data_IF_822344001436
#
_entry.id   IF_822344001436
#
_cell.length_a   1.000
_cell.length_b   1.000
_cell.length_c   1.000
_cell.angle_alpha   90.00
_cell.angle_beta   90.00
_cell.angle_gamma   90.00
#
_symmetry.space_group_name_H-M   'P 1'
#
loop_
_entity.id
_entity.type
_entity.pdbx_description
1 polymer ?
#
# COMPACT_ATOMS: atom_id res chain seq x y z
N UNK A 1 -9.82 -28.03 -19.00
CA UNK A 1 -10.16 -28.00 -17.48
C UNK A 1 -11.71 -26.83 -17.46
N UNK A 2 -10.50 -25.85 -17.25
CA UNK A 2 -11.43 -23.88 -16.90
C UNK A 2 -10.78 -23.06 -18.11
N UNK A 3 -11.83 -22.46 -18.56
CA UNK A 3 -11.47 -21.15 -19.40
C UNK A 3 -11.40 -19.67 -18.94
N UNK A 4 -10.70 -18.96 -18.57
CA UNK A 4 -10.86 -17.77 -18.28
C UNK A 4 -10.72 -16.92 -19.40
N UNK A 5 -11.93 -16.21 -19.59
CA UNK A 5 -11.81 -15.00 -20.75
C UNK A 5 -11.89 -13.86 -20.03
N UNK A 6 -10.70 -13.33 -19.93
CA UNK A 6 -9.96 -11.55 -19.78
C UNK A 6 -9.96 -10.92 -20.85
N UNK A 7 -10.52 -11.26 -22.54
CA UNK A 7 -10.26 -10.42 -23.69
C UNK A 7 -11.17 -9.95 -23.44
N UNK A 8 -10.96 -8.17 -23.67
CA UNK A 8 -12.06 -7.23 -24.34
C UNK A 8 -11.32 -6.14 -24.82
N UNK A 9 -11.74 -5.58 -25.93
CA UNK A 9 -12.21 -4.55 -26.26
C UNK A 9 -11.87 -3.24 -25.01
N UNK A 10 -11.09 -2.37 -25.27
CA UNK A 10 -11.40 -1.67 -24.35
C UNK A 10 -11.15 0.16 -24.88
N UNK A 11 -12.12 1.46 -24.58
CA UNK A 11 -12.05 2.67 -25.67
C UNK A 11 -11.15 2.17 -27.29
N UNK A 12 -12.44 1.57 -27.63
CA UNK A 12 -12.21 1.99 -28.96
C UNK A 12 -12.32 3.29 -29.92
N UNK A 13 -11.91 3.79 -30.90
CA UNK A 13 -12.22 4.45 -31.62
C UNK A 13 -13.27 4.75 -32.29
N UNK A 14 -13.95 3.66 -32.40
CA UNK A 14 -15.49 3.06 -33.00
C UNK A 14 -16.17 2.43 -32.32
N UNK A 15 -17.48 3.09 -31.88
CA UNK A 15 -18.24 1.79 -30.74
C UNK A 15 -18.19 0.54 -31.70
N UNK A 16 -18.83 0.44 -32.70
CA UNK A 16 -19.04 -0.72 -33.64
C UNK A 16 -17.68 -1.42 -33.00
N UNK A 17 -16.99 -1.56 -32.53
CA UNK A 17 -15.51 -1.86 -32.52
C UNK A 17 -15.87 -2.99 -31.31
N UNK A 18 -16.54 -2.29 -30.42
CA UNK A 18 -16.87 -3.14 -29.21
C UNK A 18 -17.62 -4.46 -29.71
N UNK A 19 -18.48 -4.34 -30.52
CA UNK A 19 -19.48 -5.43 -30.46
C UNK A 19 -18.53 -6.71 -31.37
N UNK A 20 -17.89 -5.82 -32.53
CA UNK A 20 -17.07 -6.89 -33.27
C UNK A 20 -15.89 -7.40 -32.38
N UNK A 21 -15.11 -6.95 -31.28
CA UNK A 21 -14.07 -7.50 -30.74
C UNK A 21 -14.13 -8.41 -29.50
N UNK A 22 -15.60 -7.93 -28.82
CA UNK A 22 -15.70 -8.43 -27.28
C UNK A 22 -17.02 -9.57 -27.58
N UNK A 23 -18.04 -9.22 -28.59
CA UNK A 23 -18.58 -10.44 -28.91
C UNK A 23 -18.25 -11.79 -30.05
N UNK A 24 -17.41 -11.05 -31.13
CA UNK A 24 -16.56 -11.78 -31.77
C UNK A 24 -15.81 -12.77 -31.42
N UNK A 25 -14.76 -12.50 -30.11
CA UNK A 25 -14.11 -13.24 -29.75
C UNK A 25 -14.95 -14.18 -28.86
N UNK A 26 -15.22 -13.84 -28.04
CA UNK A 26 -16.40 -14.93 -27.20
C UNK A 26 -17.49 -15.95 -27.74
N UNK A 27 -17.87 -15.63 -28.70
CA UNK A 27 -18.54 -16.66 -30.12
C UNK A 27 -17.20 -17.60 -30.58
N UNK A 28 -16.72 -17.38 -30.86
CA UNK A 28 -15.26 -18.12 -31.43
C UNK A 28 -14.73 -18.98 -30.55
N UNK A 29 -14.73 -18.46 -29.22
CA UNK A 29 -14.22 -19.14 -27.82
C UNK A 29 -15.01 -20.60 -28.01
N UNK A 30 -16.78 -19.91 -27.47
CA UNK A 30 -17.64 -20.78 -27.44
C UNK A 30 -18.10 -22.21 -28.51
N UNK A 31 -17.62 -21.43 -29.82
CA UNK A 31 -18.02 -22.22 -30.93
C UNK A 31 -17.09 -23.34 -30.88
N UNK A 32 -15.96 -23.31 -30.78
CA UNK A 32 -14.27 -24.03 -30.90
C UNK A 32 -14.67 -25.31 -29.35
N UNK A 33 -15.29 -24.79 -28.48
CA UNK A 33 -15.50 -25.46 -27.07
C UNK A 33 -16.54 -26.64 -27.49
N UNK A 34 -17.59 -25.98 -27.90
CA UNK A 34 -18.89 -26.45 -28.42
C UNK A 34 -18.34 -27.40 -29.67
N UNK A 35 -17.48 -27.65 -30.74
CA UNK A 35 -17.02 -28.28 -31.90
C UNK A 35 -16.26 -29.37 -31.54
N UNK A 36 -15.45 -29.20 -30.17
CA UNK A 36 -14.57 -30.12 -29.93
C UNK A 36 -15.55 -30.67 -28.34
N UNK A 37 -16.37 -30.40 -28.22
CA UNK A 37 -17.62 -31.30 -27.20
C UNK A 37 -17.13 -31.06 -25.71
N UNK A 38 -16.47 -29.87 -25.68
CA UNK A 38 -15.45 -29.86 -24.59
C UNK A 38 -16.68 -28.93 -23.87
N UNK A 39 -16.69 -28.85 -22.58
CA UNK A 39 -18.05 -28.37 -21.60
C UNK A 39 -17.01 -28.30 -20.32
N UNK A 40 -15.94 -27.57 -20.07
CA UNK A 40 -15.01 -26.79 -18.99
C UNK A 40 -16.04 -25.57 -18.61
N UNK A 41 -15.50 -25.54 -17.51
CA UNK A 41 -16.32 -24.32 -16.83
C UNK A 41 -15.52 -23.27 -17.46
N UNK A 42 -16.50 -21.79 -17.79
CA UNK A 42 -15.56 -20.85 -18.65
C UNK A 42 -16.69 -19.29 -18.18
N UNK A 43 -15.48 -18.79 -17.65
CA UNK A 43 -15.33 -17.55 -16.42
C UNK A 43 -15.79 -16.38 -17.83
N UNK A 44 -16.22 -15.10 -17.71
CA UNK A 44 -16.25 -13.98 -18.45
C UNK A 44 -15.91 -13.04 -17.56
N UNK A 45 -14.67 -12.40 -18.01
CA UNK A 45 -14.95 -11.08 -17.25
C UNK A 45 -15.93 -9.40 -17.84
N UNK A 46 -16.86 -9.70 -17.81
CA UNK A 46 -17.73 -8.81 -17.82
C UNK A 46 -17.89 -7.23 -17.19
N UNK A 47 -18.47 -6.39 -16.91
CA UNK A 47 -18.11 -4.57 -16.20
C UNK A 47 -19.46 -4.44 -15.72
N UNK A 48 -19.59 -3.50 -14.22
CA UNK A 48 -20.60 -3.19 -13.76
C UNK A 48 -21.38 -2.23 -14.88
N UNK A 49 -21.00 -1.47 -15.97
CA UNK A 49 -20.98 -1.09 -17.14
C UNK A 49 -22.14 -1.80 -18.05
N UNK A 50 -22.52 -3.08 -17.89
CA UNK A 50 -23.32 -4.17 -18.53
C UNK A 50 -24.63 -3.86 -18.14
N UNK A 51 -24.63 -3.37 -17.02
CA UNK A 51 -26.22 -2.94 -16.38
C UNK A 51 -26.66 -1.76 -17.44
N UNK A 52 -25.86 -1.04 -17.20
CA UNK A 52 -26.15 0.06 -18.13
C UNK A 52 -26.34 0.52 -19.79
N UNK A 53 -27.38 1.64 -20.14
CA UNK A 53 -27.44 2.01 -21.34
C UNK A 53 -26.69 2.17 -22.19
N UNK A 54 -26.02 1.88 -22.69
CA UNK A 54 -24.61 2.76 -23.56
C UNK A 54 -24.07 1.34 -24.51
N UNK A 55 -23.23 1.60 -25.56
CA UNK A 55 -22.57 0.83 -26.39
C UNK A 55 -21.87 -0.16 -26.09
N UNK A 56 -20.95 0.00 -24.64
CA UNK A 56 -20.08 -0.48 -24.22
C UNK A 56 -20.42 -1.86 -22.92
N UNK A 57 -21.66 -0.64 -22.17
CA UNK A 57 -22.45 -1.87 -21.57
C UNK A 57 -23.56 -2.60 -22.30
N UNK A 58 -23.62 -2.56 -23.36
CA UNK A 58 -24.71 -3.40 -24.48
C UNK A 58 -23.20 -4.22 -24.78
N UNK A 59 -22.53 -4.16 -25.29
CA UNK A 59 -21.10 -5.12 -25.86
C UNK A 59 -20.91 -6.26 -24.74
N UNK A 60 -21.24 -5.48 -23.38
CA UNK A 60 -20.79 -6.81 -21.92
C UNK A 60 -21.70 -7.47 -22.06
N UNK A 61 -23.02 -7.15 -21.94
CA UNK A 61 -24.33 -7.91 -21.91
C UNK A 61 -24.49 -8.53 -23.13
N UNK A 62 -24.58 -8.18 -24.23
CA UNK A 62 -24.34 -9.70 -25.22
C UNK A 62 -23.52 -10.30 -25.26
N UNK A 63 -22.41 -10.28 -24.35
CA UNK A 63 -21.01 -11.19 -24.48
C UNK A 63 -21.51 -12.48 -23.11
N UNK A 64 -22.34 -12.02 -21.80
CA UNK A 64 -23.00 -12.29 -20.98
C UNK A 64 -23.84 -13.70 -21.07
N UNK A 65 -25.12 -12.95 -22.31
CA UNK A 65 -26.25 -13.92 -22.51
C UNK A 65 -25.99 -14.66 -23.72
N UNK A 66 -24.55 -14.66 -24.22
CA UNK A 66 -23.78 -15.58 -25.30
C UNK A 66 -23.34 -16.79 -24.38
N UNK A 67 -23.15 -16.64 -23.12
CA UNK A 67 -22.50 -17.48 -21.97
C UNK A 67 -23.78 -18.42 -21.64
N UNK A 68 -24.24 -17.73 -21.00
CA UNK A 68 -25.82 -18.24 -20.37
C UNK A 68 -26.64 -19.15 -21.54
N UNK A 69 -26.61 -18.92 -22.97
CA UNK A 69 -26.84 -19.87 -23.91
C UNK A 69 -26.34 -21.04 -23.87
N UNK A 70 -25.12 -20.49 -24.28
CA UNK A 70 -24.06 -21.82 -24.46
C UNK A 70 -23.96 -22.87 -22.70
N UNK A 71 -24.31 -22.04 -21.83
CA UNK A 71 -24.65 -22.64 -20.63
C UNK A 71 -25.84 -23.92 -20.79
N UNK A 72 -27.02 -23.06 -21.08
CA UNK A 72 -28.30 -24.04 -21.38
C UNK A 72 -28.83 -25.29 -22.70
N UNK A 73 -27.50 -24.30 -23.53
CA UNK A 73 -27.22 -25.96 -24.47
C UNK A 73 -26.08 -26.89 -24.61
N UNK A 74 -25.20 -26.73 -23.49
CA UNK A 74 -24.32 -27.82 -23.44
C UNK A 74 -24.02 -28.52 -22.19
N UNK A 75 -25.19 -27.36 -20.89
CA UNK A 75 -24.91 -27.81 -19.57
C UNK A 75 -23.06 -27.76 -18.78
N UNK A 76 -22.63 -26.65 -20.04
CA UNK A 76 -21.26 -26.32 -19.21
C UNK A 76 -21.42 -25.00 -18.67
N UNK A 77 -20.87 -24.97 -16.96
CA UNK A 77 -20.61 -24.24 -15.57
C UNK A 77 -20.11 -23.13 -16.59
N UNK A 78 -21.09 -22.41 -16.67
CA UNK A 78 -20.65 -20.59 -16.73
C UNK A 78 -20.24 -19.66 -15.25
N UNK A 79 -19.59 -18.61 -15.45
CA UNK A 79 -18.95 -17.74 -14.37
C UNK A 79 -19.13 -16.38 -14.73
N UNK A 80 -20.01 -15.75 -14.43
CA UNK A 80 -20.03 -14.22 -15.57
C UNK A 80 -19.98 -13.30 -13.79
N UNK A 81 -19.00 -12.38 -14.15
CA UNK A 81 -18.43 -11.39 -13.70
C UNK A 81 -18.47 -9.94 -13.98
N UNK A 82 -19.29 -9.46 -13.33
CA UNK A 82 -19.70 -7.88 -13.75
C UNK A 82 -18.73 -7.14 -12.63
N UNK A 83 -17.37 -7.16 -13.10
CA UNK A 83 -16.71 -6.38 -12.45
C UNK A 83 -16.63 -4.78 -12.09
N UNK A 84 -16.45 -3.81 -11.08
CA UNK A 84 -16.56 -2.61 -10.98
C UNK A 84 -14.87 -2.13 -11.69
N UNK A 85 -14.63 -0.92 -11.15
CA UNK A 85 -13.05 -0.36 -11.75
C UNK A 85 -12.34 -1.51 -10.92
N UNK A 86 -10.98 -1.78 -11.65
CA UNK A 86 -10.24 -2.44 -11.10
C UNK A 86 -8.42 -1.77 -10.95
N UNK A 87 -8.21 -1.33 -9.74
CA UNK A 87 -6.93 -1.17 -9.79
C UNK A 87 -5.72 -1.94 -8.97
N UNK A 88 -4.65 -2.30 -9.05
CA UNK A 88 -3.55 -2.40 -8.58
C UNK A 88 -1.96 -2.26 -9.51
N UNK A 89 -1.20 -3.11 -9.12
CA UNK A 89 -0.19 -3.14 -10.09
C UNK A 89 -0.19 -3.69 -11.59
N UNK A 90 1.07 -3.01 -12.11
CA UNK A 90 0.80 -3.44 -13.59
C UNK A 90 -0.45 -2.80 -14.73
N UNK A 91 -1.35 -2.43 -14.21
CA UNK A 91 -2.25 -1.69 -14.87
C UNK A 91 -1.48 -0.64 -15.73
N UNK A 92 -2.03 -0.51 -16.94
CA UNK A 92 -1.42 0.05 -17.79
C UNK A 92 -1.68 1.96 -17.77
N UNK A 93 -1.06 2.92 -17.07
CA UNK A 93 -1.08 3.84 -17.20
C UNK A 93 -1.46 4.69 -18.60
N UNK A 94 -2.42 5.94 -18.40
CA UNK A 94 -2.78 6.70 -19.96
C UNK A 94 -3.83 5.77 -20.64
N UNK A 95 -4.40 5.10 -20.41
CA UNK A 95 -5.02 4.11 -21.54
C UNK A 95 -6.59 4.21 -20.60
N UNK A 96 -6.96 3.52 -19.88
CA UNK A 96 -8.10 3.11 -19.69
C UNK A 96 -8.34 3.24 -18.02
N UNK A 97 -7.32 3.03 -17.00
CA UNK A 97 -7.55 3.66 -15.56
C UNK A 97 -7.22 4.66 -14.86
N UNK A 98 -8.31 5.56 -13.80
CA UNK A 98 -7.81 6.65 -13.79
C UNK A 98 -6.82 6.32 -12.58
N UNK A 99 -7.05 5.29 -11.54
CA UNK A 99 -5.73 5.33 -10.80
C UNK A 99 -4.49 5.20 -11.04
N UNK A 100 -4.17 4.03 -12.14
CA UNK A 100 -3.06 3.82 -12.74
C UNK A 100 -2.61 4.76 -13.15
N UNK A 101 -3.37 5.69 -13.68
CA UNK A 101 -2.92 6.98 -14.55
C UNK A 101 -2.59 8.03 -13.25
N UNK A 102 -3.32 8.33 -11.96
CA UNK A 102 -2.91 8.98 -11.17
C UNK A 102 -1.51 8.71 -10.66
N UNK A 103 -1.08 7.36 -10.22
CA UNK A 103 -0.29 6.70 -9.28
C UNK A 103 1.15 6.73 -10.41
N UNK A 104 0.70 6.42 -11.68
CA UNK A 104 2.49 7.24 -12.27
C UNK A 104 2.66 8.35 -12.61
N UNK A 105 1.24 9.29 -13.44
CA UNK A 105 1.89 10.64 -13.34
C UNK A 105 2.19 11.13 -11.80
N UNK A 106 1.75 11.13 -10.97
CA UNK A 106 2.24 11.60 -9.54
C UNK A 106 3.42 11.05 -8.70
N UNK A 107 3.84 9.98 -9.42
CA UNK A 107 5.01 9.17 -8.64
C UNK A 107 6.16 10.10 -9.71
N UNK A 108 5.74 10.50 -11.30
CA UNK A 108 6.65 11.10 -12.06
C UNK A 108 6.88 13.01 -12.21
N UNK A 109 6.36 12.86 -11.17
CA UNK A 109 6.18 14.55 -11.37
C UNK A 109 5.33 15.45 -12.59
N UNK A 110 4.16 14.46 -13.21
CA UNK A 110 3.67 14.58 -13.87
C UNK A 110 2.59 15.48 -13.86
N UNK A 111 1.67 16.44 -14.84
CA UNK A 111 0.59 16.44 -14.32
C UNK A 111 -0.67 15.66 -14.25
N UNK A 112 -1.93 15.93 -13.25
CA UNK A 112 -2.93 15.07 -13.39
C UNK A 112 -4.12 15.84 -13.84
N UNK A 113 -5.18 15.48 -14.32
CA UNK A 113 -6.14 16.08 -14.53
C UNK A 113 -7.43 15.51 -14.04
N UNK A 114 -8.23 16.56 -13.08
CA UNK A 114 -9.14 15.80 -12.34
C UNK A 114 -10.30 16.39 -12.78
N UNK A 115 -11.83 16.51 -13.35
CA UNK A 115 -12.86 16.74 -13.67
C UNK A 115 -13.67 16.90 -13.00
N UNK A 116 -14.06 16.09 -11.97
CA UNK A 116 -14.95 15.93 -10.87
C UNK A 116 -14.29 15.40 -9.96
N UNK A 117 -14.01 15.83 -8.67
CA UNK A 117 -13.20 15.17 -7.51
C UNK A 117 -14.40 14.80 -6.71
N UNK A 118 -15.88 14.97 -7.30
CA UNK A 118 -16.71 14.47 -6.27
C UNK A 118 -17.42 13.28 -6.97
N UNK A 119 -17.02 12.67 -7.90
CA UNK A 119 -17.68 11.28 -8.75
C UNK A 119 -17.02 10.26 -7.64
N UNK A 120 -18.07 9.53 -7.19
CA UNK A 120 -17.73 8.35 -6.42
C UNK A 120 -17.55 7.25 -7.29
N UNK A 121 -16.02 6.52 -7.00
CA UNK A 121 -15.61 5.26 -7.55
C UNK A 121 -16.09 4.03 -6.58
N UNK A 122 -16.32 3.10 -6.85
CA UNK A 122 -16.63 1.70 -6.90
C UNK A 122 -15.12 1.07 -7.12
N UNK A 123 -14.44 0.49 -6.30
CA UNK A 123 -13.11 -0.12 -6.70
C UNK A 123 -12.93 -1.82 -6.17
N UNK A 124 -12.40 -2.61 -7.16
CA UNK A 124 -11.65 -3.79 -6.89
C UNK A 124 -9.97 -3.75 -6.69
N UNK A 125 -9.46 -4.51 -5.93
CA UNK A 125 -8.46 -4.61 -5.94
C UNK A 125 -8.09 -5.89 -6.79
N UNK A 126 -7.33 -5.93 -7.02
CA UNK A 126 -6.16 -7.23 -8.32
C UNK A 126 -6.16 -8.10 -7.63
N UNK A 127 -5.41 -8.36 -6.29
CA UNK A 127 -5.03 -9.50 -5.52
C UNK A 127 -6.72 -9.91 -4.85
N UNK A 128 -7.64 -8.80 -4.82
CA UNK A 128 -9.21 -9.66 -4.36
C UNK A 128 -9.85 -10.10 -5.82
N UNK A 129 -9.80 -9.23 -6.75
CA UNK A 129 -10.30 -10.37 -8.47
C UNK A 129 -9.12 -11.82 -8.27
N UNK A 130 -7.62 -12.31 -8.00
CA UNK A 130 -7.12 -13.21 -7.83
C UNK A 130 -7.66 -13.98 -7.27
N UNK A 131 -7.56 -13.84 -6.14
CA UNK A 131 -8.28 -14.75 -5.06
C UNK A 131 -9.94 -15.03 -5.36
N UNK A 132 -10.72 -14.21 -5.79
CA UNK A 132 -11.81 -15.02 -6.47
C UNK A 132 -12.13 -15.92 -7.73
N UNK A 133 -10.72 -15.72 -8.61
CA UNK A 133 -10.67 -16.06 -9.81
C UNK A 133 -10.23 -17.81 -9.39
N UNK A 134 -9.51 -17.74 -8.71
CA UNK A 134 -8.58 -19.00 -7.79
C UNK A 134 -9.90 -19.86 -7.05
N UNK A 135 -10.91 -19.46 -6.33
CA UNK A 135 -11.77 -19.92 -5.95
C UNK A 135 -12.96 -20.23 -6.84
N UNK A 136 -13.12 -19.59 -7.61
CA UNK A 136 -13.81 -20.02 -8.93
C UNK A 136 -13.06 -21.27 -9.45
N UNK A 137 -12.24 -21.58 -10.08
CA UNK A 137 -11.00 -23.27 -10.61
C UNK A 137 -11.78 -24.11 -9.43
N UNK A 138 -11.90 -24.13 -8.22
CA UNK A 138 -12.28 -24.82 -7.02
C UNK A 138 -13.88 -25.05 -6.80
N UNK A 139 -14.80 -24.41 -7.79
CA UNK A 139 -16.22 -24.15 -7.69
C UNK A 139 -16.63 -23.54 -6.47
N UNK A 140 -15.84 -22.70 -5.62
CA UNK A 140 -16.11 -21.84 -4.14
C UNK A 140 -16.08 -20.51 -4.90
N UNK A 141 -16.43 -19.86 -5.59
CA UNK A 141 -16.78 -18.65 -6.51
C UNK A 141 -18.21 -17.60 -5.57
N UNK A 142 -17.90 -17.17 -5.65
CA UNK A 142 -19.11 -16.18 -4.40
C UNK A 142 -20.26 -15.76 -5.88
N UNK A 143 -21.24 -15.52 -5.91
CA UNK A 143 -22.71 -15.54 -6.60
C UNK A 143 -23.87 -14.73 -5.54
N UNK A 144 -24.36 -14.09 -6.78
CA UNK A 144 -25.27 -13.52 -6.45
C UNK A 144 -26.18 -13.67 -7.27
N UNK A 145 -27.50 -14.16 -7.29
CA UNK A 145 -27.89 -15.05 -8.51
C UNK A 145 -27.23 -15.33 -9.51
N UNK A 146 -27.87 -15.89 -10.93
CA UNK A 146 -26.76 -15.69 -11.97
C UNK A 146 -25.67 -15.06 -12.37
N UNK A 147 -25.05 -14.31 -11.20
CA UNK A 147 -23.68 -13.26 -11.55
C UNK A 147 -22.73 -14.12 -10.75
N UNK A 148 -21.74 -13.89 -10.59
CA UNK A 148 -20.41 -13.94 -9.98
C UNK A 148 -19.77 -12.97 -8.68
N UNK A 149 -19.25 -12.32 -7.95
CA UNK A 149 -18.72 -11.37 -7.52
C UNK A 149 -17.63 -11.26 -6.65
N UNK A 150 -16.73 -10.62 -6.33
CA UNK A 150 -15.73 -10.18 -5.59
C UNK A 150 -16.28 -9.25 -4.56
N UNK A 151 -16.14 -10.28 -3.17
CA UNK A 151 -17.10 -9.71 -2.18
C UNK A 151 -16.32 -8.44 -1.51
N UNK A 152 -15.29 -8.43 -1.92
CA UNK A 152 -14.79 -7.10 -1.24
C UNK A 152 -14.58 -5.87 -2.62
N UNK A 153 -15.27 -4.81 -2.20
CA UNK A 153 -15.15 -3.77 -2.71
C UNK A 153 -15.25 -2.45 -2.39
N UNK A 154 -14.03 -1.37 -2.84
CA UNK A 154 -13.69 0.05 -1.95
C UNK A 154 -14.48 1.01 -2.68
N UNK A 155 -15.38 1.95 -2.17
CA UNK A 155 -15.74 3.34 -2.50
C UNK A 155 -15.31 4.29 -1.48
N UNK A 156 -14.62 5.23 -2.58
CA UNK A 156 -13.79 6.45 -2.27
C UNK A 156 -14.65 7.39 -3.73
N UNK A 157 -14.43 8.76 -3.14
CA UNK A 157 -14.17 9.99 -4.58
C UNK A 157 -13.24 10.01 -5.42
N UNK A 158 -12.89 10.00 -6.36
CA UNK A 158 -12.01 10.63 -7.14
C UNK A 158 -10.99 11.76 -6.90
N UNK A 159 -11.43 12.45 -6.12
CA UNK A 159 -10.59 13.34 -5.54
C UNK A 159 -9.70 12.61 -3.93
N UNK A 160 -10.17 12.04 -3.50
CA UNK A 160 -10.33 11.07 -2.20
C UNK A 160 -8.41 9.89 -2.64
N UNK A 161 -9.05 9.64 -4.03
CA UNK A 161 -8.01 8.79 -4.44
C UNK A 161 -7.00 9.69 -4.74
N UNK A 162 -6.79 11.05 -5.09
CA UNK A 162 -5.57 12.21 -5.21
C UNK A 162 -4.97 12.29 -4.54
N UNK A 163 -6.03 12.76 -3.44
CA UNK A 163 -5.17 13.07 -2.04
C UNK A 163 -4.54 12.06 -1.31
N UNK A 164 -4.82 10.97 -1.46
CA UNK A 164 -3.72 10.05 -0.80
C UNK A 164 -2.79 9.44 -1.64
N UNK A 165 -3.03 9.63 -3.25
CA UNK A 165 -2.20 9.26 -3.79
C UNK A 165 -0.67 10.59 -3.80
N UNK A 166 -1.36 11.79 -3.31
CA UNK A 166 -0.10 12.94 -3.31
C UNK A 166 -0.15 13.09 -1.61
N UNK A 167 -0.13 12.27 -1.05
CA UNK A 167 0.27 12.05 0.51
C UNK A 167 1.45 11.12 0.52
N UNK A 168 0.93 10.19 -0.35
CA UNK A 168 2.59 9.18 -0.49
C UNK A 168 3.58 9.35 -1.08
N UNK A 169 3.25 10.38 -2.27
CA UNK A 169 4.38 11.14 -2.88
C UNK A 169 5.13 12.22 -1.95
N UNK A 170 4.59 12.85 -0.82
CA UNK A 170 4.91 13.47 -0.08
C UNK A 170 5.75 12.35 0.99
N UNK A 171 5.61 11.48 1.09
CA UNK A 171 6.03 10.73 2.36
C UNK A 171 7.66 10.87 2.38
N UNK A 172 8.49 10.86 1.81
CA UNK A 172 10.04 10.86 1.82
C UNK A 172 10.86 12.34 2.30
N UNK A 173 10.12 13.05 2.07
CA UNK A 173 10.41 14.16 2.23
C UNK A 173 9.38 14.87 4.25
N UNK A 174 8.60 13.87 4.59
CA UNK A 174 7.65 14.52 5.89
C UNK A 174 8.45 13.04 6.53
N UNK A 175 8.80 12.22 6.18
CA UNK A 175 8.72 10.96 6.81
C UNK A 175 7.14 10.04 7.27
N UNK A 176 6.16 10.98 6.90
CA UNK A 176 4.86 9.92 7.49
C UNK A 176 4.65 8.92 6.69
N UNK A 177 4.09 7.88 6.84
CA UNK A 177 3.37 6.77 6.85
C UNK A 177 1.95 6.77 6.50
N UNK A 178 1.45 5.93 5.66
CA UNK A 178 0.00 5.60 5.27
C UNK A 178 -0.59 5.11 6.25
N UNK A 179 -1.81 5.59 6.68
CA UNK A 179 -2.98 4.82 7.79
C UNK A 179 -2.85 2.91 6.77
N UNK A 180 -2.52 2.06 7.49
CA UNK A 180 -2.41 0.98 7.27
C UNK A 180 -3.65 0.30 7.81
N UNK A 181 -4.43 0.91 8.79
CA UNK A 181 -5.59 -0.15 9.46
C UNK A 181 -6.57 0.05 8.17
N UNK A 182 -6.50 1.29 7.47
CA UNK A 182 -7.46 1.40 6.19
C UNK A 182 -7.12 0.29 5.07
N UNK A 183 -7.99 -0.85 4.64
CA UNK A 183 -7.71 -1.16 3.77
C UNK A 183 -7.61 -1.04 2.24
N UNK A 184 -8.15 -0.08 2.17
CA UNK A 184 -8.22 0.94 0.14
C UNK A 184 -6.81 1.62 0.75
N UNK A 185 -6.62 2.01 1.75
CA UNK A 185 -5.09 3.01 1.76
C UNK A 185 -3.94 2.50 1.49
N UNK A 186 -4.06 0.85 2.16
CA UNK A 186 -3.12 -0.32 2.19
C UNK A 186 -2.78 -0.75 0.65
N UNK A 187 -3.90 -1.08 0.31
CA UNK A 187 -3.50 -1.09 -1.31
C UNK A 187 -3.32 -0.43 -2.36
N UNK A 188 -3.84 0.89 -2.40
CA UNK A 188 -3.61 2.29 -3.06
C UNK A 188 -1.86 2.13 -2.40
N UNK A 189 -1.82 2.17 -1.50
CA UNK A 189 -0.43 2.70 -1.18
C UNK A 189 0.73 1.42 -2.17
N UNK A 190 0.48 0.23 -1.86
CA UNK A 190 0.81 -0.97 -2.62
C UNK A 190 1.17 -0.65 -4.12
N UNK A 191 0.05 -0.32 -4.66
CA UNK A 191 -0.66 0.17 -6.03
C UNK A 191 0.88 1.11 -6.44
N UNK A 192 0.47 2.54 -5.78
CA UNK A 192 1.41 3.60 -5.61
C UNK A 192 2.91 3.40 -5.83
N UNK A 193 3.40 2.20 -5.13
CA UNK A 193 4.80 2.26 -5.08
C UNK A 193 5.44 1.18 -6.39
N UNK A 194 4.15 0.54 -6.82
CA UNK A 194 4.51 0.04 -8.00
C UNK A 194 4.95 0.77 -9.93
N UNK A 195 4.52 1.74 -9.27
CA UNK A 195 4.22 3.03 -10.32
C UNK A 195 5.82 3.93 -10.42
N UNK A 196 6.24 3.75 -9.32
CA UNK A 196 7.65 4.21 -8.71
C UNK A 196 8.77 4.20 -9.70
N UNK A 197 8.86 5.55 -10.84
CA UNK A 197 10.52 5.60 -11.18
C UNK A 197 11.64 4.97 -10.36
N UNK A 198 12.64 4.20 -10.78
CA UNK A 198 13.74 3.75 -9.90
C UNK A 198 14.43 5.01 -9.71
N UNK A 199 15.05 5.51 -9.89
CA UNK A 199 15.65 7.21 -8.95
C UNK A 199 14.87 7.28 -8.09
N UNK A 200 13.08 6.63 -7.58
CA UNK A 200 12.89 6.81 -6.37
C UNK A 200 12.32 5.72 -5.56
N UNK A 201 13.27 4.83 -5.81
CA UNK A 201 13.36 3.52 -5.13
C UNK A 201 13.67 3.56 -3.57
N UNK A 202 15.12 4.51 -3.66
CA UNK A 202 15.62 5.28 -2.36
C UNK A 202 14.88 6.96 -2.09
N UNK A 203 15.63 7.21 -0.87
CA UNK A 203 15.46 8.58 -0.60
C UNK A 203 16.41 8.55 0.08
N UNK A 204 17.23 10.00 0.38
CA UNK A 204 18.20 10.11 1.23
C UNK A 204 17.77 10.65 2.76
N UNK A 205 18.12 10.59 3.55
CA UNK A 205 17.63 10.80 5.08
C UNK A 205 18.31 12.23 5.76
N UNK A 206 17.63 13.08 6.51
CA UNK A 206 18.66 13.92 6.87
C UNK A 206 19.37 13.65 7.95
N UNK A 207 20.87 13.70 8.26
CA UNK A 207 21.65 13.25 8.89
C UNK A 207 22.04 14.67 9.77
N UNK A 208 21.44 14.83 10.84
CA UNK A 208 21.91 15.85 11.55
C UNK A 208 23.84 15.17 11.91
N UNK A 209 24.48 15.85 11.45
CA UNK A 209 26.30 14.71 12.19
C UNK A 209 26.66 16.21 12.64
N UNK A 210 27.66 15.65 13.40
CA UNK A 210 28.35 16.39 13.95
C UNK A 210 29.85 15.78 14.92
N UNK A 211 30.85 16.24 15.71
CA UNK A 211 32.00 15.24 15.99
C UNK A 211 31.43 14.51 17.15
N UNK A 212 30.17 14.57 17.75
CA UNK A 212 29.70 13.23 18.19
C UNK A 212 29.07 12.10 17.40
N UNK A 213 28.58 12.47 16.00
CA UNK A 213 28.30 11.17 15.75
C UNK A 213 27.11 11.35 15.03
N UNK A 214 25.79 10.64 14.75
CA UNK A 214 24.87 11.80 13.90
C UNK A 214 23.82 11.10 14.70
N UNK A 215 22.52 12.15 14.37
CA UNK A 215 21.23 11.37 14.47
C UNK A 215 20.27 11.52 13.42
N UNK A 216 19.55 10.99 13.01
CA UNK A 216 18.54 10.74 11.95
C UNK A 216 17.25 10.36 11.95
N UNK A 217 16.30 10.97 11.75
CA UNK A 217 14.56 10.22 11.79
C UNK A 217 14.55 9.42 10.69
N UNK A 218 13.70 9.03 10.90
CA UNK A 218 13.13 7.51 9.58
C UNK A 218 11.86 7.68 9.59
N UNK A 219 10.73 7.46 10.43
CA UNK A 219 9.69 7.09 10.07
C UNK A 219 9.23 8.50 11.46
N UNK A 220 7.71 8.98 10.95
CA UNK A 220 7.47 9.82 11.91
C UNK A 220 5.62 9.42 11.27
N UNK A 221 4.98 9.06 13.14
CA UNK A 221 3.80 8.53 12.97
C UNK A 221 2.99 9.59 13.76
N UNK A 222 1.38 10.13 13.16
CA UNK A 222 0.81 11.15 13.93
C UNK A 222 0.49 10.35 15.40
N UNK A 223 0.24 8.87 15.42
CA UNK A 223 -0.40 7.72 16.26
C UNK A 223 0.85 7.00 17.35
N UNK A 224 1.52 6.32 16.69
CA UNK A 224 2.48 5.70 17.05
C UNK A 224 4.09 5.92 17.52
N UNK A 225 4.27 7.53 17.17
CA UNK A 225 5.53 8.10 17.59
C UNK A 225 6.25 8.25 16.36
N UNK A 226 7.44 8.54 16.83
CA UNK A 226 8.70 8.47 15.81
C UNK A 226 9.62 7.73 16.08
N UNK A 227 10.37 7.46 14.91
CA UNK A 227 11.29 6.46 15.04
C UNK A 227 12.35 6.56 14.21
N UNK A 228 13.85 6.94 14.80
CA UNK A 228 15.27 7.56 14.81
C UNK A 228 16.15 6.70 14.63
N UNK A 229 17.68 6.69 13.96
CA UNK A 229 19.16 6.24 14.72
C UNK A 229 19.82 7.13 15.08
N UNK A 230 20.13 6.89 16.03
CA UNK A 230 21.20 7.68 16.87
C UNK A 230 22.90 6.77 16.56
N UNK A 231 23.67 7.96 15.94
CA UNK A 231 25.02 6.73 15.92
C UNK A 231 26.34 7.98 16.94
N UNK A 232 27.12 7.48 17.89
CA UNK A 232 27.47 7.65 18.85
C UNK A 232 29.06 7.27 18.36
N UNK A 233 29.88 8.35 18.37
CA UNK A 233 31.53 7.12 17.96
C UNK A 233 32.11 7.12 18.87
N UNK A 234 33.40 6.35 19.56
CA UNK A 234 34.06 5.61 20.51
C UNK A 234 34.29 7.03 21.55
N UNK A 235 33.82 6.31 23.18
CA UNK A 235 33.69 7.24 24.37
C UNK A 235 32.55 8.05 24.38
N UNK A 236 31.78 8.54 23.49
CA UNK A 236 30.80 9.63 23.45
C UNK A 236 29.80 9.33 24.24
N UNK A 237 29.15 10.41 25.02
CA UNK A 237 28.21 10.35 25.39
C UNK A 237 27.18 11.41 25.08
N UNK A 238 25.50 11.03 24.72
CA UNK A 238 24.79 11.96 24.42
C UNK A 238 23.63 11.59 25.09
N UNK A 239 22.70 12.68 25.48
CA UNK A 239 22.06 12.87 26.38
C UNK A 239 21.70 13.94 26.83
N UNK A 240 22.06 13.52 28.89
CA UNK A 240 21.55 14.63 29.80
C UNK A 240 20.82 15.45 29.87
N UNK A 241 19.82 14.89 29.62
CA UNK A 241 17.99 15.87 29.76
C UNK A 241 16.89 14.67 29.86
N UNK A 242 16.13 15.48 30.66
CA UNK A 242 14.89 14.69 30.91
C UNK A 242 13.51 15.02 30.33
N UNK A 243 12.58 14.54 30.15
CA UNK A 243 11.08 15.30 29.85
C UNK A 243 10.27 15.33 30.81
N UNK A 244 8.71 15.86 30.86
CA UNK A 244 7.69 15.68 31.73
C UNK A 244 7.10 14.29 30.67
N UNK A 245 6.52 14.06 29.67
CA UNK A 245 5.60 13.75 29.47
C UNK A 245 6.32 12.51 28.33
N UNK A 246 7.25 13.19 26.99
CA UNK A 246 7.89 12.61 26.51
C UNK A 246 8.88 11.37 26.99
N UNK A 247 8.53 10.38 25.91
CA UNK A 247 9.57 8.85 26.48
C UNK A 247 9.78 8.60 25.47
N UNK A 248 10.89 7.50 25.75
CA UNK A 248 11.43 6.88 24.43
C UNK A 248 11.73 5.10 25.02
N UNK A 249 12.16 4.57 23.95
CA UNK A 249 12.59 3.18 23.82
C UNK A 249 14.15 2.92 22.98
N UNK A 250 14.68 3.00 23.20
CA UNK A 250 16.24 2.70 22.71
C UNK A 250 16.59 1.34 22.67
N UNK A 251 16.98 0.70 21.79
CA UNK A 251 17.59 -0.65 21.59
C UNK A 251 18.85 -0.56 20.58
N UNK A 252 20.38 -0.91 21.14
CA UNK A 252 21.38 -0.86 20.67
C UNK A 252 21.18 -2.35 19.95
N UNK A 253 21.38 -1.88 18.24
CA UNK A 253 21.78 -2.75 17.89
C UNK A 253 23.00 -2.99 16.85
N UNK A 254 24.06 -2.36 17.29
CA UNK A 254 25.61 -2.55 17.04
C UNK A 254 26.09 -1.87 18.03
N UNK A 255 27.45 -2.02 18.69
CA UNK A 255 28.84 -1.65 19.34
C UNK A 255 27.69 -2.03 20.47
N UNK A 256 28.14 -1.50 21.64
CA UNK A 256 28.60 -1.73 23.15
C UNK A 256 28.36 -0.14 24.03
N UNK A 257 27.17 -0.33 24.79
CA UNK A 257 27.19 0.95 25.77
C UNK A 257 26.61 0.94 26.74
N UNK A 258 26.66 2.11 27.31
CA UNK A 258 25.57 2.23 29.07
C UNK A 258 24.69 2.67 29.45
N UNK A 259 23.78 2.53 29.34
CA UNK A 259 22.42 3.98 29.05
C UNK A 259 22.44 3.64 31.16
N UNK A 260 22.45 4.94 31.48
CA UNK A 260 21.63 5.85 32.78
C UNK A 260 21.14 6.48 32.69
N UNK A 261 20.16 6.02 34.00
CA UNK A 261 18.89 7.29 34.42
C UNK A 261 19.30 7.29 35.61
N UNK A 262 19.12 8.86 36.75
CA UNK A 262 18.61 9.27 37.62
C UNK A 262 17.56 9.73 38.23
N UNK A 263 16.76 9.64 39.14
CA UNK A 263 15.57 10.37 39.28
C UNK A 263 15.58 11.97 39.56
N UNK A 264 15.12 12.68 39.36
CA UNK A 264 15.29 14.17 39.71
C UNK A 264 15.12 14.63 41.13
N UNK A 265 15.56 14.78 40.93
CA UNK A 265 15.80 15.43 42.77
C UNK A 265 16.58 14.50 43.80
N UNK A 266 17.21 13.28 43.23
CA UNK A 266 17.83 12.10 43.72
C UNK A 266 19.22 11.67 43.15
N UNK A 267 19.95 11.03 43.58
CA UNK A 267 21.63 10.63 43.12
C UNK A 267 22.13 9.33 43.02
N UNK A 268 20.79 8.74 43.30
CA UNK A 268 20.54 7.18 42.68
C UNK A 268 20.72 7.02 41.44
N UNK A 269 21.98 6.50 40.55
CA UNK A 269 21.87 6.36 39.36
C UNK A 269 21.48 4.54 39.51
N UNK A 270 20.68 4.69 38.32
CA UNK A 270 20.43 3.36 37.60
C UNK A 270 21.32 2.68 36.46
N UNK A 271 22.02 2.18 36.03
CA UNK A 271 22.89 1.53 35.06
C UNK A 271 22.60 0.38 33.49
N UNK A 272 22.36 0.40 33.11
CA UNK A 272 21.87 -0.83 32.09
C UNK A 272 23.09 -0.51 31.08
N UNK A 273 23.82 -1.55 30.74
CA UNK A 273 25.17 -2.16 29.90
C UNK A 273 24.39 -2.61 28.53
N UNK A 274 24.39 -2.55 27.33
CA UNK A 274 23.60 -2.85 26.45
C UNK A 274 24.52 -3.06 25.09
N UNK A 275 24.22 -3.83 24.37
CA UNK A 275 25.05 -4.23 22.98
C UNK A 275 24.08 -4.83 22.11
N UNK A 276 24.44 -4.97 20.71
CA UNK A 276 23.98 -5.14 19.36
C UNK A 276 24.04 -6.69 19.88
N UNK A 277 25.23 -7.14 20.36
CA UNK A 277 24.87 -9.08 20.48
C UNK A 277 24.22 -9.73 21.54
N UNK A 278 23.05 -8.55 22.17
CA UNK A 278 21.88 -8.96 22.84
C UNK A 278 21.21 -7.74 22.97
N UNK A 279 20.30 -7.52 21.92
CA UNK A 279 19.26 -6.67 21.76
C UNK A 279 17.66 -6.60 22.92
N UNK A 280 17.98 -5.34 24.11
CA UNK A 280 16.79 -5.10 24.96
C UNK A 280 16.98 -3.76 25.01
N UNK A 281 15.70 -3.91 25.14
CA UNK A 281 15.06 -2.21 24.98
C UNK A 281 14.89 -1.87 26.95
N UNK A 282 15.65 -0.39 26.42
CA UNK A 282 15.57 0.36 27.82
C UNK A 282 14.32 1.91 27.82
N UNK A 283 13.69 1.62 28.57
CA UNK A 283 12.08 2.84 28.11
C UNK A 283 13.07 4.40 29.17
N UNK A 284 13.53 5.18 28.17
CA UNK A 284 13.49 6.35 29.51
C UNK A 284 12.19 7.01 29.28
N UNK A 285 12.26 7.03 31.08
CA UNK A 285 10.90 7.17 31.76
C UNK A 285 10.90 8.70 32.21
N UNK A 286 9.94 9.04 31.98
CA UNK A 286 9.95 10.86 32.22
C UNK A 286 9.87 11.10 34.04
N UNK A 287 10.47 12.50 33.86
CA UNK A 287 11.51 12.49 35.47
C UNK A 287 12.42 11.77 35.72
N UNK A 288 12.97 11.40 34.83
CA UNK A 288 14.42 10.85 35.01
C UNK A 288 15.20 11.82 33.82
N UNK A 289 16.37 12.08 34.02
CA UNK A 289 17.71 12.35 33.68
C UNK A 289 18.48 11.13 33.33
N UNK A 290 18.20 11.19 31.98
CA UNK A 290 19.39 10.03 31.20
C UNK A 290 20.50 10.21 30.25
N UNK A 291 21.25 9.42 29.73
CA UNK A 291 22.49 8.80 28.68
C UNK A 291 22.48 8.43 28.35
N UNK A 292 23.72 7.91 27.35
CA UNK A 292 23.77 6.84 26.45
C UNK A 292 25.45 7.07 26.24
N UNK A 293 26.03 6.40 26.89
CA UNK A 293 27.16 6.46 26.58
C UNK A 293 28.13 5.54 25.42
N UNK A 294 28.73 5.42 24.29
CA UNK A 294 29.34 4.60 23.92
C UNK A 294 30.51 3.90 24.81
N UNK A 295 30.86 2.81 24.87
CA UNK A 295 31.76 2.30 25.94
C UNK A 295 33.48 1.80 24.93
N UNK A 296 33.10 1.97 23.73
CA UNK A 296 34.32 1.15 22.96
C UNK A 296 34.75 2.73 22.23
N UNK A 297 36.07 1.86 22.49
CA UNK A 297 37.36 2.71 22.19
C UNK A 297 37.66 2.74 20.24
N UNK A 298 36.54 1.94 19.61
CA UNK A 298 37.10 1.34 18.16
C UNK A 298 35.70 1.69 17.33
N UNK A 299 34.63 1.29 17.99
CA UNK A 299 33.46 0.98 17.15
C UNK A 299 32.57 2.27 17.39
N UNK A 300 31.57 2.21 16.36
CA UNK A 300 30.49 3.12 16.60
C UNK A 300 29.01 2.51 17.78
N UNK A 301 28.48 3.38 18.03
CA UNK A 301 27.55 2.62 18.86
C UNK A 301 26.40 3.18 17.92
N UNK A 302 25.36 2.22 17.56
CA UNK A 302 24.13 2.42 16.60
C UNK A 302 23.18 2.07 17.17
N UNK A 303 22.33 2.78 17.81
CA UNK A 303 20.87 2.83 18.79
C UNK A 303 19.75 3.11 17.86
N UNK A 304 18.81 2.48 17.97
CA UNK A 304 17.07 2.63 17.31
C UNK A 304 16.70 3.38 18.65
N UNK A 305 15.78 4.39 18.31
CA UNK A 305 15.35 5.40 18.72
C UNK A 305 13.81 5.53 18.65
N UNK A 306 12.99 4.56 19.58
CA UNK A 306 11.79 5.32 19.57
C UNK A 306 11.24 6.36 20.23
N UNK A 307 10.13 7.29 20.12
CA UNK A 307 9.76 8.36 20.94
C UNK A 307 8.54 8.54 21.05
N UNK A 308 7.34 8.73 21.95
CA UNK A 308 6.16 8.93 21.90
C UNK A 308 5.34 9.58 20.86
N UNK A 309 5.67 11.12 20.89
CA UNK A 309 5.56 12.10 19.83
C UNK A 309 7.06 12.67 18.62
N UNK A 310 6.32 13.13 17.76
CA UNK A 310 7.48 13.77 17.05
C UNK A 310 8.02 15.17 17.22
N UNK A 311 9.58 15.17 17.39
CA UNK A 311 9.73 16.41 17.57
C UNK A 311 9.28 17.96 16.97
N UNK A 312 9.36 18.59 18.08
CA UNK A 312 8.72 20.31 18.03
C UNK A 312 9.65 20.98 18.59
N UNK A 313 10.03 22.03 18.04
CA UNK A 313 11.33 22.39 18.18
C UNK A 313 10.52 24.04 19.56
N UNK A 314 9.41 24.18 19.04
CA UNK A 314 8.52 25.26 19.59
C UNK A 314 8.33 24.30 21.45
N UNK A 315 7.99 23.36 21.11
CA UNK A 315 7.77 22.70 22.34
C UNK A 315 8.59 21.39 22.41
N UNK A 316 9.57 21.67 22.72
CA UNK A 316 10.58 20.31 22.81
C UNK A 316 10.41 19.43 24.07
N UNK A 317 9.97 19.53 24.99
CA UNK A 317 9.58 18.75 26.67
C UNK A 317 10.83 18.06 27.06
N UNK A 318 11.91 18.81 26.67
CA UNK A 318 13.07 18.54 26.95
C UNK A 318 13.79 19.24 27.94
N UNK A 319 14.50 18.78 28.59
CA UNK A 319 15.53 19.92 29.95
C UNK A 319 16.89 19.29 30.24
N UNK A 320 17.60 19.89 30.64
CA UNK A 320 18.59 19.58 31.25
C UNK A 320 19.19 19.97 32.84
#
# INVERSE_FOLDING_TARGET
>A
DFVFNLAGVNRPQDASEFMKGNFGFASTLLDTLRKHGNTCPVMISSSTQAALDNPYGESKRAGEQLLFEYSRETGAKVLVYRFPNVFGKWCRPNYNSAVATFCNNIAHDQPIRVNDPSVVMHLVYIDDVVDELISALSGREHRNGDYCEVPVVHTITLGGIVELIRSFRQMPDTLSVPDLSDAFTKKLYSTYLSYLPEERFSYPLKMNVDDRGSFTEIIRTSDRGQFSVNISKPGVTKGQHWHHTKNEKFVVVSGHGLIQLRKIGTEEIVSFEVSGGRMEVVEMIPGYTHNIVNLSETEDLVTFMWCNECFDPARPDTYS
#
